data_IF_433427873412
#
_entry.id   IF_433427873412
#
_cell.length_a   1.000
_cell.length_b   1.000
_cell.length_c   1.000
_cell.angle_alpha   90.00
_cell.angle_beta   90.00
_cell.angle_gamma   90.00
#
_symmetry.space_group_name_H-M   'P 1'
#
loop_
_entity.id
_entity.type
_entity.pdbx_description
1 polymer ?
#
# COMPACT_ATOMS: atom_id res chain seq x y z
N UNK A 1 2.81 23.70 18.51
CA UNK A 1 2.64 22.54 19.11
C UNK A 1 2.54 21.34 18.07
N UNK A 2 3.77 20.99 17.85
CA UNK A 2 4.40 19.37 17.22
C UNK A 2 2.75 18.86 18.06
N UNK A 3 1.94 17.85 16.67
CA UNK A 3 1.67 16.54 17.39
C UNK A 3 1.78 15.29 16.91
N UNK A 4 2.51 14.73 17.66
CA UNK A 4 3.65 13.60 17.16
C UNK A 4 2.47 12.38 16.40
N UNK A 5 3.04 11.85 15.55
CA UNK A 5 2.29 10.72 15.00
C UNK A 5 1.40 10.09 15.71
N UNK A 6 0.26 10.44 16.22
CA UNK A 6 -0.80 9.51 17.19
C UNK A 6 -1.07 8.32 16.59
N UNK A 7 -1.44 8.70 15.60
CA UNK A 7 -1.19 7.30 14.58
C UNK A 7 -0.05 5.96 14.90
N UNK A 8 1.00 6.58 14.35
CA UNK A 8 1.76 5.65 15.09
C UNK A 8 1.98 5.08 16.38
N UNK A 9 1.88 5.96 17.11
CA UNK A 9 1.60 4.92 18.43
C UNK A 9 0.49 3.84 18.36
N UNK A 10 -0.77 3.87 17.86
CA UNK A 10 -1.66 3.45 17.56
C UNK A 10 -1.26 2.05 16.75
N UNK A 11 -0.84 2.51 15.71
CA UNK A 11 0.06 1.46 14.66
C UNK A 11 0.94 0.60 15.05
N UNK A 12 2.11 0.91 15.84
CA UNK A 12 2.98 0.50 16.66
C UNK A 12 2.40 -0.72 17.72
N UNK A 13 0.85 -0.44 18.50
CA UNK A 13 0.12 -1.61 19.14
C UNK A 13 -0.39 -2.49 18.47
N UNK A 14 -1.11 -1.56 16.96
CA UNK A 14 -2.00 -2.81 16.33
C UNK A 14 -0.73 -3.47 15.34
N UNK A 15 0.54 -3.11 15.10
CA UNK A 15 1.17 -3.78 14.64
C UNK A 15 1.82 -4.61 15.08
N UNK A 16 1.84 -4.57 16.76
CA UNK A 16 2.41 -5.69 17.60
C UNK A 16 1.24 -6.63 17.73
N UNK A 17 0.01 -6.71 17.74
CA UNK A 17 -1.31 -7.25 18.14
C UNK A 17 -1.20 -8.05 16.39
N UNK A 18 -1.21 -7.29 15.54
CA UNK A 18 -0.61 -8.11 14.04
C UNK A 18 0.35 -9.46 14.53
N UNK A 19 1.51 -8.88 14.65
CA UNK A 19 2.49 -9.73 14.56
C UNK A 19 1.94 -11.20 15.69
N UNK A 20 1.22 -10.70 16.65
CA UNK A 20 0.84 -11.55 17.53
C UNK A 20 -0.34 -12.15 16.76
N UNK A 21 -1.12 -12.49 15.75
CA UNK A 21 -2.50 -12.90 15.07
C UNK A 21 -3.60 -12.61 15.17
N UNK A 22 -3.65 -11.00 15.76
CA UNK A 22 -4.97 -10.79 15.66
C UNK A 22 -5.15 -9.49 15.04
N UNK A 23 -5.04 -9.59 13.43
CA UNK A 23 -5.74 -8.49 12.49
C UNK A 23 -7.21 -8.20 12.54
N UNK A 24 -7.96 -7.68 13.01
CA UNK A 24 -9.27 -7.08 13.01
C UNK A 24 -9.25 -6.91 11.35
N UNK A 25 -10.24 -7.62 10.41
CA UNK A 25 -10.54 -7.23 9.13
C UNK A 25 -12.21 -7.40 8.99
N UNK A 26 -12.30 -6.56 8.39
CA UNK A 26 -14.36 -6.15 7.54
C UNK A 26 -14.65 -7.63 7.75
N UNK A 27 -13.70 -8.30 6.44
CA UNK A 27 -13.82 -10.03 6.34
C UNK A 27 -12.97 -10.92 7.41
N UNK A 28 -13.54 -11.71 7.96
CA UNK A 28 -12.29 -12.59 9.03
C UNK A 28 -11.74 -13.32 8.05
N UNK A 29 -10.27 -13.01 8.12
CA UNK A 29 -8.89 -13.33 7.58
C UNK A 29 -7.79 -14.05 8.39
N UNK A 30 -7.41 -14.81 7.96
CA UNK A 30 -6.13 -15.35 8.18
C UNK A 30 -4.91 -14.51 8.20
N UNK A 31 -3.84 -14.21 9.56
CA UNK A 31 -3.04 -13.79 8.85
C UNK A 31 -1.90 -13.78 7.30
N UNK A 32 -1.91 -15.28 7.18
CA UNK A 32 -1.78 -15.49 5.75
C UNK A 32 -2.21 -14.97 4.69
N UNK A 33 -3.55 -14.66 4.80
CA UNK A 33 -4.93 -14.04 4.09
C UNK A 33 -5.04 -12.97 3.52
N UNK A 34 -4.19 -12.37 5.17
CA UNK A 34 -4.21 -10.67 5.18
C UNK A 34 -3.07 -10.26 4.21
N UNK A 35 -2.10 -11.04 4.80
CA UNK A 35 -0.32 -10.51 4.09
C UNK A 35 -0.93 -10.72 2.37
N UNK A 36 -1.21 -12.26 2.14
CA UNK A 36 -1.52 -12.14 0.79
C UNK A 36 -2.68 -10.76 0.11
N UNK A 37 -3.45 -10.59 0.78
CA UNK A 37 -4.28 -9.28 0.35
C UNK A 37 -3.81 -7.74 0.23
N UNK A 38 -2.80 -7.80 0.90
CA UNK A 38 -1.48 -6.33 0.88
C UNK A 38 -0.60 -7.03 -0.27
N UNK A 39 -0.03 -8.20 -0.01
CA UNK A 39 0.90 -7.90 -1.18
C UNK A 39 0.06 -7.75 -2.71
N UNK A 40 -1.06 -8.67 -2.48
CA UNK A 40 -2.05 -8.01 -3.90
C UNK A 40 -2.06 -6.63 -4.42
N UNK A 41 -2.84 -5.81 -3.29
CA UNK A 41 -2.92 -4.62 -3.41
C UNK A 41 -1.62 -3.45 -3.37
N UNK A 42 -0.35 -3.93 -3.01
CA UNK A 42 1.02 -3.32 -3.07
C UNK A 42 0.97 -3.37 -4.26
N UNK A 43 1.24 -4.53 -5.26
CA UNK A 43 1.39 -4.58 -6.61
C UNK A 43 0.63 -4.27 -7.41
N UNK A 44 -0.89 -3.93 -7.34
CA UNK A 44 -2.15 -3.37 -8.17
C UNK A 44 -2.20 -2.24 -8.16
N UNK A 45 -1.96 -1.27 -6.65
CA UNK A 45 -2.19 0.28 -6.71
C UNK A 45 -0.46 1.23 -6.99
N UNK A 46 0.41 -0.04 -7.22
CA UNK A 46 1.78 0.92 -7.84
C UNK A 46 1.67 0.87 -8.88
N UNK A 47 2.31 2.01 -9.57
CA UNK A 47 2.84 2.44 -11.23
C UNK A 47 2.70 1.03 -11.98
N UNK A 48 1.83 1.14 -12.63
CA UNK A 48 1.47 -0.12 -14.15
C UNK A 48 2.70 0.04 -14.98
N UNK A 49 3.74 -0.56 -14.59
CA UNK A 49 5.13 -0.55 -15.22
C UNK A 49 4.73 -1.95 -15.86
N UNK A 50 6.07 -2.48 -16.62
CA UNK A 50 5.77 -3.83 -17.61
C UNK A 50 5.83 -4.70 -16.64
N UNK A 51 6.82 -4.52 -14.82
CA UNK A 51 6.80 -5.06 -14.01
C UNK A 51 5.82 -5.62 -13.51
N UNK A 52 4.81 -4.90 -12.85
CA UNK A 52 3.30 -5.42 -12.83
C UNK A 52 2.61 -5.79 -13.90
N UNK A 53 2.59 -5.40 -14.93
CA UNK A 53 1.96 -5.70 -16.14
C UNK A 53 2.57 -7.58 -15.88
N UNK A 54 3.61 -7.55 -16.24
CA UNK A 54 4.27 -8.97 -16.65
C UNK A 54 4.07 -10.10 -15.16
N UNK A 55 3.46 -9.55 -13.85
CA UNK A 55 3.08 -9.93 -12.92
C UNK A 55 1.77 -10.78 -12.75
N UNK A 56 0.68 -9.51 -13.29
CA UNK A 56 -0.92 -9.79 -13.07
C UNK A 56 -0.86 -11.70 -13.35
N UNK A 57 -0.45 -12.61 -13.97
CA UNK A 57 -0.72 -13.54 -13.37
C UNK A 57 -0.70 -14.51 -12.33
N UNK A 58 0.47 -14.02 -11.98
CA UNK A 58 1.43 -14.24 -10.98
C UNK A 58 0.00 -13.70 -9.37
N UNK A 59 -1.08 -12.42 -9.67
CA UNK A 59 -1.43 -11.46 -8.54
C UNK A 59 -2.86 -12.31 -8.79
N UNK A 60 -3.34 -12.16 -10.10
CA UNK A 60 -4.42 -13.49 -10.35
C UNK A 60 -4.18 -14.64 -9.37
N UNK A 61 -3.31 -15.37 -9.30
CA UNK A 61 -3.08 -16.44 -8.57
C UNK A 61 -3.11 -16.44 -7.06
N UNK A 62 -2.38 -15.53 -6.54
CA UNK A 62 -2.28 -15.01 -5.16
C UNK A 62 -3.98 -14.45 -4.71
N UNK A 63 -4.54 -13.82 -6.21
CA UNK A 63 -5.86 -13.29 -4.87
C UNK A 63 -6.83 -14.69 -5.29
N UNK A 64 -6.58 -15.97 -6.08
CA UNK A 64 -7.44 -17.09 -6.12
C UNK A 64 -7.21 -17.78 -4.81
N UNK A 65 -6.62 -17.43 -3.81
CA UNK A 65 -6.19 -17.91 -2.62
C UNK A 65 -6.68 -17.65 -1.56
N UNK A 66 -7.40 -16.41 -1.77
CA UNK A 66 -8.89 -15.13 -0.78
C UNK A 66 -10.07 -15.73 -0.89
N UNK A 67 -10.85 -15.41 -0.07
CA UNK A 67 -12.13 -15.36 0.13
C UNK A 67 -13.13 -14.74 -1.25
N UNK A 68 -13.83 -14.88 -1.65
CA UNK A 68 -14.84 -14.43 -2.63
C UNK A 68 -15.05 -12.70 -2.31
N UNK A 69 -15.28 -12.07 -1.15
CA UNK A 69 -15.02 -10.70 -1.32
C UNK A 69 -13.78 -10.15 -1.46
N UNK A 70 -12.62 -10.67 -0.77
CA UNK A 70 -11.10 -9.92 -1.29
C UNK A 70 -10.99 -9.88 -2.29
N UNK A 71 -11.09 -11.75 -2.61
CA UNK A 71 -10.85 -12.51 -4.24
C UNK A 71 -11.16 -11.45 -5.60
N UNK A 72 -12.63 -11.14 -5.52
CA UNK A 72 -13.30 -10.89 -6.08
C UNK A 72 -13.11 -9.32 -6.89
N UNK A 73 -12.48 -8.23 -5.93
CA UNK A 73 -12.09 -6.84 -5.88
C UNK A 73 -10.72 -7.09 -6.69
N UNK A 74 -10.05 -7.87 -6.16
CA UNK A 74 -8.07 -7.73 -6.70
C UNK A 74 -8.55 -8.54 -8.32
N UNK A 75 -9.61 -9.52 -8.30
CA UNK A 75 -9.34 -10.21 -9.95
C UNK A 75 -10.34 -9.56 -10.88
N UNK A 76 -11.14 -8.08 -10.33
CA UNK A 76 -11.69 -7.21 -11.03
C UNK A 76 -10.24 -6.34 -11.58
N UNK A 77 -9.85 -5.88 -10.37
CA UNK A 77 -8.51 -5.13 -10.81
C UNK A 77 -7.92 -5.67 -12.17
N UNK A 78 -7.64 -6.65 -11.30
CA UNK A 78 -6.35 -7.77 -12.31
C UNK A 78 -7.34 -7.56 -13.90
N UNK A 79 -8.30 -8.07 -14.58
CA UNK A 79 -9.06 -8.10 -15.30
C UNK A 79 -9.12 -7.09 -16.25
N UNK A 80 -9.57 -5.85 -15.11
CA UNK A 80 -9.13 -4.41 -16.32
C UNK A 80 -8.37 -3.72 -16.70
N UNK A 81 -6.94 -4.04 -15.80
CA UNK A 81 -5.29 -4.09 -16.64
C UNK A 81 -5.32 -5.55 -17.37
N UNK A 82 -5.76 -5.87 -17.65
CA UNK A 82 -5.07 -7.15 -18.50
C UNK A 82 -6.31 -6.75 -19.88
N UNK A 83 -6.98 -5.93 -20.40
CA UNK A 83 -7.82 -5.27 -21.19
C UNK A 83 -7.55 -4.10 -21.82
N UNK A 84 -6.67 -3.67 -20.84
CA UNK A 84 -6.87 -2.29 -21.15
C UNK A 84 -5.22 -1.82 -22.26
N UNK A 85 -5.23 -0.90 -22.61
CA UNK A 85 -3.92 -0.58 -23.32
C UNK A 85 -2.86 -0.14 -22.47
N UNK A 86 -1.58 -0.67 -22.33
CA UNK A 86 -0.74 0.09 -21.06
C UNK A 86 -0.43 1.25 -20.79
N UNK A 87 -0.64 2.20 -22.21
CA UNK A 87 -0.66 3.53 -22.19
C UNK A 87 -1.54 4.40 -21.33
N UNK A 88 -3.08 3.96 -22.05
CA UNK A 88 -3.93 4.59 -21.27
C UNK A 88 -4.14 4.04 -20.12
N UNK A 89 -3.95 2.74 -19.27
CA UNK A 89 -3.85 3.05 -18.27
C UNK A 89 -2.74 3.63 -17.25
N UNK A 90 -1.40 3.59 -17.51
CA UNK A 90 -0.61 4.15 -17.27
C UNK A 90 -1.10 5.81 -16.98
N UNK A 91 -1.46 6.34 -17.79
CA UNK A 91 -2.16 7.86 -18.40
C UNK A 91 -3.48 7.77 -17.04
N UNK A 92 -4.12 6.88 -17.22
CA UNK A 92 -5.42 7.29 -15.84
C UNK A 92 -4.73 6.87 -14.85
N UNK A 93 -3.62 6.14 -14.20
CA UNK A 93 -2.84 6.34 -12.90
C UNK A 93 -2.61 7.92 -12.98
N UNK A 94 -1.50 8.40 -13.60
CA UNK A 94 -0.75 9.62 -13.61
C UNK A 94 -2.22 10.24 -12.99
N UNK A 95 -3.14 10.56 -13.94
CA UNK A 95 -4.52 11.20 -13.50
C UNK A 95 -5.62 11.53 -12.19
N UNK A 96 -5.13 9.97 -12.32
CA UNK A 96 -6.11 9.37 -10.37
C UNK A 96 -4.77 9.80 -9.13
N UNK A 97 -3.95 9.54 -9.27
CA UNK A 97 -2.39 9.52 -8.14
C UNK A 97 -1.78 10.53 -8.20
N UNK A 98 -1.01 10.91 -9.68
CA UNK A 98 -0.32 12.32 -9.51
C UNK A 98 -0.43 13.32 -9.42
N UNK A 99 -1.91 13.82 -10.55
CA UNK A 99 -2.10 14.79 -10.52
C UNK A 99 -3.49 15.33 -9.44
N UNK A 100 -3.61 14.78 -8.66
CA UNK A 100 -5.06 15.07 -8.06
C UNK A 100 -4.79 14.50 -6.88
N UNK A 101 -4.67 15.90 -5.39
CA UNK A 101 -4.07 16.01 -4.46
C UNK A 101 -4.95 14.95 -3.59
N UNK A 102 -6.10 14.58 -3.71
CA UNK A 102 -6.61 13.53 -2.61
C UNK A 102 -6.83 12.24 -3.21
N UNK A 103 -6.23 12.37 -4.57
CA UNK A 103 -5.56 11.00 -5.03
C UNK A 103 -4.52 10.51 -4.83
N UNK A 104 -3.11 11.21 -4.22
CA UNK A 104 -1.98 10.87 -3.91
C UNK A 104 -1.83 9.79 -2.84
N UNK A 105 -0.65 9.00 -3.06
CA UNK A 105 -0.32 7.97 -2.48
C UNK A 105 0.38 7.93 -1.42
N UNK A 106 0.49 9.26 -1.10
CA UNK A 106 1.38 9.97 0.16
C UNK A 106 0.80 9.20 1.23
N UNK A 107 0.83 8.93 2.71
CA UNK A 107 0.17 8.78 3.88
C UNK A 107 0.35 9.83 4.66
N UNK A 108 1.55 10.96 4.43
CA UNK A 108 1.61 11.86 5.43
C UNK A 108 0.96 12.73 4.78
N UNK A 109 0.91 13.19 3.81
CA UNK A 109 0.41 14.26 2.95
C UNK A 109 -0.82 14.70 3.44
N UNK A 110 -1.95 13.81 3.66
CA UNK A 110 -3.12 14.18 3.94
C UNK A 110 -2.99 14.35 5.09
N UNK A 111 -2.11 13.70 6.53
CA UNK A 111 -2.44 14.56 7.67
C UNK A 111 -1.45 15.79 7.72
N UNK A 112 -0.56 16.06 7.03
CA UNK A 112 1.06 17.29 7.10
C UNK A 112 0.68 18.23 5.66
N UNK A 113 0.42 17.45 4.92
CA UNK A 113 0.35 18.65 3.39
C UNK A 113 2.00 18.73 2.87
N UNK A 114 2.20 19.50 2.24
CA UNK A 114 3.47 19.87 1.91
C UNK A 114 3.88 21.05 3.07
N UNK A 115 4.15 20.69 3.56
CA UNK A 115 4.90 21.74 5.10
C UNK A 115 6.04 21.05 5.93
N UNK A 116 6.86 21.59 7.11
CA UNK A 116 8.05 21.27 7.59
C UNK A 116 7.65 20.40 7.99
N UNK A 117 6.77 19.94 9.09
CA UNK A 117 6.27 18.87 9.30
C UNK A 117 5.80 17.44 8.52
N UNK A 118 5.64 17.48 7.16
CA UNK A 118 5.81 16.38 6.65
C UNK A 118 7.11 15.79 6.49
N UNK A 119 8.41 16.60 6.74
CA UNK A 119 9.95 16.15 6.54
C UNK A 119 10.05 15.50 7.83
N UNK A 120 9.39 15.67 8.89
CA UNK A 120 9.28 15.36 10.25
C UNK A 120 8.74 13.88 10.53
N UNK A 121 7.39 13.70 10.09
CA UNK A 121 6.63 12.72 9.82
C UNK A 121 7.72 11.61 8.87
N UNK A 122 7.87 11.94 7.79
CA UNK A 122 9.26 10.84 7.04
C UNK A 122 10.46 10.90 7.96
N UNK A 123 10.80 11.35 8.28
CA UNK A 123 11.96 10.45 9.15
C UNK A 123 11.15 9.80 10.05
N UNK A 124 10.35 10.12 11.09
CA UNK A 124 9.48 8.82 11.89
C UNK A 124 9.00 7.35 11.36
N UNK A 125 9.06 7.73 10.26
CA UNK A 125 8.36 6.18 9.34
C UNK A 125 9.99 6.04 8.82
N UNK A 126 10.74 6.13 8.05
CA UNK A 126 11.74 5.70 8.12
C UNK A 126 12.36 5.38 9.36
N UNK A 127 12.93 5.80 10.67
CA UNK A 127 12.95 5.45 11.29
C UNK A 127 12.63 3.98 11.83
N UNK A 128 11.10 3.95 11.69
CA UNK A 128 10.57 3.12 12.15
C UNK A 128 10.82 1.65 11.59
N UNK A 129 10.88 1.59 10.27
CA UNK A 129 11.45 0.79 9.21
C UNK A 129 12.65 0.27 9.46
N UNK A 130 13.72 0.92 10.33
CA UNK A 130 15.22 0.91 10.53
C UNK A 130 15.34 -0.26 11.92
N UNK A 131 14.13 0.17 12.79
CA UNK A 131 13.92 -0.62 13.77
C UNK A 131 13.07 -1.93 14.07
N UNK A 132 12.56 -1.83 12.69
CA UNK A 132 12.09 -3.60 12.60
C UNK A 132 12.81 -4.20 11.62
N UNK A 133 13.90 -3.78 11.21
CA UNK A 133 15.40 -4.38 10.25
C UNK A 133 14.87 -4.44 9.03
N UNK A 134 13.89 -3.41 8.79
CA UNK A 134 14.11 -3.25 7.12
C UNK A 134 14.44 -2.31 6.34
N UNK A 135 15.59 -2.43 5.41
CA UNK A 135 16.17 -1.30 4.45
C UNK A 135 14.97 -0.46 3.34
N UNK A 136 14.77 0.82 3.52
CA UNK A 136 13.95 1.48 2.82
C UNK A 136 14.85 2.25 1.78
N UNK A 137 14.69 1.67 0.67
CA UNK A 137 15.64 2.68 -0.88
C UNK A 137 14.59 3.59 -0.49
N UNK A 138 15.85 4.90 -0.98
CA UNK A 138 15.88 6.43 -1.47
C UNK A 138 15.50 6.48 -2.76
N UNK A 139 14.82 5.72 -3.20
CA UNK A 139 14.21 5.60 -4.89
C UNK A 139 12.58 6.01 -4.36
N UNK A 140 11.69 5.21 -3.56
CA UNK A 140 10.64 6.48 -3.27
C UNK A 140 10.32 6.21 -1.88
N UNK A 141 10.03 7.65 -1.40
CA UNK A 141 9.40 8.00 0.08
C UNK A 141 8.88 6.40 0.61
N UNK A 142 8.98 6.72 1.88
CA UNK A 142 8.51 5.80 3.05
C UNK A 142 7.05 6.01 2.86
N UNK A 143 6.52 6.48 2.80
CA UNK A 143 4.84 6.66 3.47
C UNK A 143 4.01 6.60 2.05
N UNK A 144 4.76 6.12 0.40
CA UNK A 144 3.99 5.44 -0.44
C UNK A 144 3.31 4.36 0.15
N UNK A 145 2.11 4.53 -0.24
CA UNK A 145 1.09 2.96 -0.15
C UNK A 145 1.79 1.97 -0.56
N UNK A 146 1.98 1.77 -1.82
CA UNK A 146 2.44 0.85 -1.99
C UNK A 146 3.39 0.02 -1.29
N UNK A 147 4.22 1.14 -0.83
CA UNK A 147 5.57 0.60 0.12
C UNK A 147 4.88 0.04 1.72
N UNK A 148 3.74 0.63 1.92
CA UNK A 148 3.48 0.34 3.50
C UNK A 148 2.50 -0.61 3.31
N UNK A 149 1.97 -1.79 2.38
CA UNK A 149 1.56 -2.58 1.97
C UNK A 149 2.23 -3.93 2.07
N UNK A 150 3.96 -3.67 1.66
CA UNK A 150 4.76 -5.15 1.46
C UNK A 150 5.40 -5.37 2.53
#
# INVERSE_FOLDING_TARGET
>A
MFVPLAFLKKWKSRASAAASGQLETAVPLTDDQVRATWLAASWLIGYPDDEVLDRLDLIAQLAGTLPDPVAADLLRTVAGLREADPQTIRSEYVETFDTRRRGCLYLTYFTNGDTRKRGMALLEIKQTYREAGLDVSDDELPDHLAYVLE
#
